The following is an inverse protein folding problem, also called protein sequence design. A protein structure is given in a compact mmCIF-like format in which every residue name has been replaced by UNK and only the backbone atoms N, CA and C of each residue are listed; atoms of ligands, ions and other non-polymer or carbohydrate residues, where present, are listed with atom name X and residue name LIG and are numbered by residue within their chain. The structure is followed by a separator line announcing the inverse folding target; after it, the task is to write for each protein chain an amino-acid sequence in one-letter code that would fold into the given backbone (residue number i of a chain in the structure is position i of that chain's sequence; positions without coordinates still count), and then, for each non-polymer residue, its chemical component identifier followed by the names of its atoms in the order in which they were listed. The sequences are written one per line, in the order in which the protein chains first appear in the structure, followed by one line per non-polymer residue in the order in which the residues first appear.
data_IF_098051929830
#
_entry.id   IF_098051929830
#
_cell.length_a   1.000
_cell.length_b   1.000
_cell.length_c   1.000
_cell.angle_alpha   90.00
_cell.angle_beta   90.00
_cell.angle_gamma   90.00
#
_symmetry.space_group_name_H-M   'P 1'
#
loop_
_entity.id
_entity.type
_entity.pdbx_description
1 polymer ?
#
# COMPACT_ATOMS: atom_id res chain seq x y z
N UNK A 1 -20.63 20.80 -8.61
CA UNK A 1 -20.53 20.40 -7.71
C UNK A 1 -19.79 18.75 -7.98
N UNK A 2 -18.78 18.45 -7.03
CA UNK A 2 -18.13 17.47 -7.38
C UNK A 2 -19.39 16.37 -7.00
N UNK A 3 -19.89 15.20 -7.72
CA UNK A 3 -20.18 14.37 -7.17
C UNK A 3 -19.29 12.98 -6.77
N UNK A 4 -19.85 12.72 -5.54
CA UNK A 4 -18.94 11.26 -5.69
C UNK A 4 -19.21 10.11 -5.76
N UNK A 5 -18.45 9.50 -6.70
CA UNK A 5 -18.90 8.31 -7.79
C UNK A 5 -19.56 7.31 -6.80
N UNK A 6 -18.84 6.62 -5.75
CA UNK A 6 -18.87 5.64 -5.14
C UNK A 6 -19.49 5.65 -3.87
N UNK A 7 -19.99 6.73 -3.41
CA UNK A 7 -21.10 6.97 -3.16
C UNK A 7 -22.55 6.96 -3.76
N UNK A 8 -22.67 7.38 -4.87
CA UNK A 8 -24.01 6.79 -5.91
C UNK A 8 -23.88 5.55 -6.38
N UNK A 9 -22.81 4.59 -6.62
CA UNK A 9 -22.95 3.41 -6.80
C UNK A 9 -22.66 2.28 -5.51
N UNK A 10 -22.83 2.88 -4.75
CA UNK A 10 -22.73 2.34 -3.00
C UNK A 10 -21.30 1.28 -3.25
N UNK A 11 -20.46 1.41 -4.00
CA UNK A 11 -18.95 0.96 -3.94
C UNK A 11 -17.78 1.41 -3.22
N UNK A 12 -17.03 0.53 -3.01
CA UNK A 12 -15.68 0.80 -2.08
C UNK A 12 -14.97 1.55 -3.81
N UNK A 13 -13.62 2.69 -3.22
CA UNK A 13 -13.25 3.31 -4.77
C UNK A 13 -12.16 2.21 -4.86
N UNK A 14 -12.22 1.17 -4.36
CA UNK A 14 -11.20 -0.13 -5.02
C UNK A 14 -12.06 -0.97 -5.68
N UNK A 15 -13.26 -1.01 -6.27
CA UNK A 15 -13.94 -1.99 -6.66
C UNK A 15 -13.70 -2.23 -8.48
N UNK A 16 -13.76 -3.46 -8.50
CA UNK A 16 -12.70 -3.40 -10.08
C UNK A 16 -13.95 -2.59 -11.14
N UNK A 17 -13.62 -2.61 -12.37
CA UNK A 17 -14.59 -2.50 -13.76
C UNK A 17 -15.44 -3.15 -13.80
N UNK A 18 -16.03 -5.08 -13.53
CA UNK A 18 -16.90 -5.76 -13.39
C UNK A 18 -18.04 -5.13 -12.59
N UNK A 19 -17.34 -5.02 -10.88
CA UNK A 19 -18.29 -4.75 -10.01
C UNK A 19 -18.72 -3.53 -10.13
N UNK A 20 -17.90 -2.57 -10.81
CA UNK A 20 -18.66 -0.94 -11.29
C UNK A 20 -20.01 -1.35 -12.37
N UNK A 21 -19.53 -1.90 -13.10
CA UNK A 21 -20.52 -2.32 -14.22
C UNK A 21 -21.43 -2.82 -13.31
N UNK A 22 -21.76 -3.84 -12.53
CA UNK A 22 -22.68 -4.68 -12.22
C UNK A 22 -23.55 -3.78 -11.20
N UNK A 23 -22.80 -2.98 -10.61
CA UNK A 23 -23.29 -1.68 -9.60
C UNK A 23 -24.44 -0.73 -10.14
N UNK A 24 -23.85 -0.29 -11.58
CA UNK A 24 -24.49 0.49 -12.19
C UNK A 24 -25.77 -0.43 -12.83
N UNK A 25 -25.83 -1.43 -13.70
CA UNK A 25 -27.15 -1.98 -14.22
C UNK A 25 -28.19 -2.73 -12.72
N UNK A 26 -27.81 -2.98 -11.62
CA UNK A 26 -28.56 -3.07 -10.79
C UNK A 26 -29.48 -1.98 -10.11
N UNK A 27 -29.17 -0.44 -10.40
CA UNK A 27 -29.17 0.62 -9.90
C UNK A 27 -30.23 1.01 -10.56
N UNK A 28 -30.16 0.83 -12.09
CA UNK A 28 -30.47 1.00 -13.40
C UNK A 28 -32.00 0.14 -13.23
N UNK A 29 -32.08 -1.08 -12.61
CA UNK A 29 -33.13 -2.06 -12.64
C UNK A 29 -34.15 -1.38 -11.66
N UNK A 30 -33.50 -1.35 -10.39
CA UNK A 30 -34.18 -0.23 -9.56
C UNK A 30 -35.02 0.83 -9.40
N UNK A 31 -34.57 1.56 -10.51
CA UNK A 31 -35.21 3.09 -10.88
C UNK A 31 -36.21 2.76 -11.83
N UNK A 32 -36.16 1.29 -12.80
CA UNK A 32 -37.49 0.92 -13.23
C UNK A 32 -38.36 1.22 -13.08
N UNK A 33 -38.53 0.49 -11.42
CA UNK A 33 -39.63 1.15 -10.97
C UNK A 33 -40.50 2.22 -10.37
N UNK A 34 -39.57 3.70 -10.57
CA UNK A 34 -39.64 4.73 -10.10
C UNK A 34 -40.85 5.42 -11.17
N UNK A 35 -41.13 6.92 -10.72
CA UNK A 35 -41.42 7.66 -11.60
C UNK A 35 -40.97 8.08 -12.54
N UNK A 36 -41.57 8.61 -13.59
CA UNK A 36 -40.39 9.31 -15.20
C UNK A 36 -39.60 9.84 -14.51
N UNK A 37 -40.32 11.27 -13.65
CA UNK A 37 -39.56 12.24 -13.41
C UNK A 37 -38.13 11.96 -12.90
N UNK A 38 -38.34 11.26 -11.09
CA UNK A 38 -37.55 10.51 -10.91
C UNK A 38 -36.46 9.85 -11.54
N UNK A 39 -37.11 8.99 -12.55
CA UNK A 39 -36.40 8.31 -13.16
C UNK A 39 -35.13 8.91 -14.09
N UNK A 40 -35.49 10.38 -15.01
CA UNK A 40 -34.50 10.69 -15.43
C UNK A 40 -33.57 11.78 -14.65
N UNK A 41 -33.40 11.85 -14.01
CA UNK A 41 -32.76 12.81 -12.82
C UNK A 41 -32.15 12.20 -12.23
N UNK A 42 -32.51 10.67 -11.93
CA UNK A 42 -31.83 9.87 -11.14
C UNK A 42 -30.31 8.86 -11.84
N UNK A 43 -31.35 8.77 -13.22
CA UNK A 43 -30.42 7.67 -14.43
C UNK A 43 -29.25 8.60 -14.82
N UNK A 44 -29.40 10.25 -14.76
CA UNK A 44 -28.29 11.31 -15.51
C UNK A 44 -26.80 10.74 -14.22
N UNK A 45 -27.69 11.46 -12.94
CA UNK A 45 -27.05 11.67 -11.73
C UNK A 45 -26.08 9.51 -11.74
N UNK A 46 -26.92 8.77 -11.84
CA UNK A 46 -25.82 7.35 -11.80
C UNK A 46 -24.84 6.85 -12.99
N UNK A 47 -25.38 7.51 -14.17
CA UNK A 47 -24.18 7.76 -15.37
C UNK A 47 -23.30 8.60 -15.16
N UNK A 48 -23.60 9.68 -14.43
CA UNK A 48 -22.47 10.40 -14.33
C UNK A 48 -21.41 10.25 -13.28
N UNK A 49 -22.16 8.98 -12.59
CA UNK A 49 -21.24 8.26 -11.36
C UNK A 49 -20.70 7.20 -12.34
N UNK A 50 -21.24 6.54 -12.69
CA UNK A 50 -20.66 5.54 -13.59
C UNK A 50 -19.05 5.85 -14.43
N UNK A 51 -19.34 6.91 -15.35
CA UNK A 51 -18.43 7.82 -16.17
C UNK A 51 -17.46 8.05 -15.25
N UNK A 52 -17.52 8.54 -14.28
CA UNK A 52 -16.43 9.04 -12.93
C UNK A 52 -15.76 7.67 -12.54
N UNK A 53 -16.40 6.63 -12.27
CA UNK A 53 -16.12 5.64 -11.44
C UNK A 53 -15.05 4.82 -12.70
N UNK A 54 -15.46 4.83 -14.10
CA UNK A 54 -14.89 4.18 -15.01
C UNK A 54 -13.10 4.91 -15.03
N UNK A 55 -13.60 6.32 -15.21
CA UNK A 55 -12.13 7.27 -15.38
C UNK A 55 -11.21 7.03 -14.23
N UNK A 56 -11.88 7.09 -12.96
CA UNK A 56 -10.94 6.18 -12.22
C UNK A 56 -10.10 5.23 -12.49
N UNK A 57 -10.58 4.36 -12.87
CA UNK A 57 -9.90 3.56 -13.67
C UNK A 57 -9.31 3.35 -14.56
N UNK A 58 -8.16 4.15 -14.28
CA UNK A 58 -7.42 4.82 -15.12
C UNK A 58 -6.89 3.55 -15.98
N UNK A 59 -6.43 3.08 -17.15
CA UNK A 59 -5.28 2.07 -17.62
C UNK A 59 -4.29 1.89 -17.10
N UNK A 60 -3.97 0.58 -17.14
CA UNK A 60 -2.51 0.34 -16.21
C UNK A 60 -1.32 1.29 -16.73
N UNK A 61 -0.39 1.81 -16.17
CA UNK A 61 0.42 2.91 -16.96
C UNK A 61 1.42 1.66 -17.71
N UNK A 62 1.73 2.30 -19.15
CA UNK A 62 2.62 2.09 -19.97
C UNK A 62 2.96 2.52 -20.49
N UNK A 63 4.89 2.30 -20.01
CA UNK A 63 6.26 2.82 -20.25
C UNK A 63 5.98 3.45 -21.77
N UNK A 64 6.70 4.46 -22.16
CA UNK A 64 7.32 4.76 -23.34
C UNK A 64 7.59 3.68 -24.40
N UNK A 65 7.38 3.77 -25.73
CA UNK A 65 7.61 2.16 -26.59
C UNK A 65 9.28 2.33 -26.62
N UNK A 66 10.27 3.21 -26.21
CA UNK A 66 11.41 3.22 -26.44
C UNK A 66 11.85 2.80 -25.03
N UNK A 67 11.07 2.82 -23.89
CA UNK A 67 11.60 1.81 -22.30
C UNK A 67 11.29 0.80 -22.91
N UNK A 68 10.12 0.12 -23.19
CA UNK A 68 9.71 -0.69 -23.47
C UNK A 68 10.56 -1.97 -24.17
N UNK A 69 11.70 -1.18 -25.30
CA UNK A 69 12.46 -1.94 -26.40
C UNK A 69 13.82 -1.99 -25.67
N UNK A 70 13.89 -1.47 -24.70
CA UNK A 70 15.05 -1.28 -23.80
C UNK A 70 15.42 -2.79 -23.32
N UNK A 71 16.64 -3.50 -23.52
CA UNK A 71 17.11 -5.02 -23.53
C UNK A 71 16.44 -5.33 -21.96
N UNK A 72 17.14 -4.06 -20.99
CA UNK A 72 17.10 -4.64 -19.22
C UNK A 72 15.39 -4.10 -18.64
N UNK A 73 14.53 -3.84 -20.02
CA UNK A 73 13.31 -3.35 -19.25
C UNK A 73 12.18 -4.97 -18.69
N UNK A 74 12.30 -6.11 -20.08
CA UNK A 74 11.37 -7.30 -19.51
C UNK A 74 12.16 -7.55 -18.32
N UNK A 75 13.41 -7.77 -18.20
CA UNK A 75 13.83 -8.35 -17.03
C UNK A 75 13.39 -7.83 -15.42
N UNK A 76 13.59 -6.61 -15.56
CA UNK A 76 12.62 -6.11 -14.68
C UNK A 76 11.57 -6.07 -14.62
N UNK A 77 10.65 -5.78 -15.44
CA UNK A 77 9.20 -6.21 -15.55
C UNK A 77 9.17 -7.26 -15.10
N UNK A 78 9.44 -8.55 -15.13
CA UNK A 78 9.75 -10.17 -14.87
C UNK A 78 9.76 -10.07 -13.12
N UNK A 79 10.88 -9.65 -13.03
CA UNK A 79 11.03 -9.76 -11.47
C UNK A 79 10.34 -8.73 -9.97
N UNK A 80 9.71 -7.37 -10.91
CA UNK A 80 8.75 -6.90 -10.12
C UNK A 80 7.77 -7.52 -9.93
N UNK A 81 7.23 -8.20 -11.24
CA UNK A 81 6.15 -8.96 -11.28
C UNK A 81 6.30 -10.29 -10.35
N UNK A 82 7.35 -10.88 -10.21
CA UNK A 82 7.60 -12.17 -9.25
C UNK A 82 7.92 -11.36 -7.60
N UNK A 83 8.14 -10.53 -7.02
CA UNK A 83 8.45 -9.67 -6.20
C UNK A 83 6.59 -9.02 -5.70
N UNK A 84 6.10 -8.36 -6.28
CA UNK A 84 4.62 -8.31 -5.80
C UNK A 84 3.75 -9.94 -5.42
N UNK A 85 4.22 -11.10 -6.68
CA UNK A 85 3.43 -12.42 -6.51
C UNK A 85 4.11 -13.15 -5.24
N UNK A 86 5.23 -12.67 -4.63
CA UNK A 86 5.81 -13.28 -3.75
C UNK A 86 5.20 -13.00 -1.77
N UNK A 87 4.39 -13.60 -1.40
CA UNK A 87 4.28 -13.48 -0.11
C UNK A 87 4.97 -12.91 1.01
N UNK A 88 6.61 -13.53 0.59
CA UNK A 88 7.26 -13.59 1.98
C UNK A 88 8.29 -12.56 1.28
N UNK A 89 8.39 -12.19 0.11
CA UNK A 89 9.76 -11.02 -0.43
C UNK A 89 9.18 -10.08 -0.18
N UNK A 90 7.57 -9.57 -0.92
CA UNK A 90 6.97 -8.08 -1.20
C UNK A 90 6.67 -7.25 -0.10
N UNK A 91 7.34 -7.87 1.68
CA UNK A 91 7.30 -6.70 2.94
C UNK A 91 8.75 -6.67 3.27
N UNK A 92 9.87 -7.70 2.22
CA UNK A 92 11.34 -7.40 2.41
C UNK A 92 11.75 -6.28 1.81
N UNK A 93 12.16 -5.23 2.81
CA UNK A 93 12.93 -3.81 2.54
C UNK A 93 14.11 -4.50 1.47
N UNK A 94 14.93 -5.75 1.98
CA UNK A 94 15.92 -6.23 0.57
C UNK A 94 15.63 -6.23 -0.58
N UNK A 95 14.46 -6.97 -0.43
CA UNK A 95 13.75 -6.88 -2.11
C UNK A 95 13.75 -5.97 -3.06
N UNK A 96 13.08 -4.97 -2.34
CA UNK A 96 12.79 -3.85 -2.71
C UNK A 96 13.99 -2.85 -3.37
N UNK A 97 15.30 -3.47 -2.16
CA UNK A 97 16.27 -2.37 -2.50
C UNK A 97 16.95 -3.15 -3.68
N UNK A 98 17.20 -4.78 -4.02
CA UNK A 98 17.55 -5.12 -5.12
C UNK A 98 16.73 -4.95 -6.42
N UNK A 99 15.63 -4.79 -6.22
CA UNK A 99 14.58 -4.62 -7.47
C UNK A 99 15.26 -2.61 -8.06
N UNK A 100 15.49 -1.81 -6.81
CA UNK A 100 15.88 -0.68 -6.92
C UNK A 100 17.00 -0.17 -7.76
N UNK A 101 17.95 -1.14 -7.19
CA UNK A 101 19.58 -1.24 -7.36
C UNK A 101 19.79 -1.47 -9.21
N UNK A 102 18.86 -2.09 -10.17
CA UNK A 102 18.41 -3.32 -10.96
C UNK A 102 19.18 -2.25 -12.27
N UNK A 103 20.49 -2.91 -12.78
CA UNK A 103 20.87 -1.68 -13.85
C UNK A 103 19.81 -1.11 -14.60
N UNK A 104 18.49 -1.33 -15.09
CA UNK A 104 17.72 -0.86 -15.14
C UNK A 104 17.22 0.34 -15.30
N UNK A 105 17.37 0.78 -14.04
CA UNK A 105 17.25 2.24 -13.11
C UNK A 105 18.57 2.88 -13.10
N UNK A 106 19.28 2.22 -13.30
CA UNK A 106 20.91 3.26 -13.70
C UNK A 106 20.85 4.73 -14.91
N UNK A 107 19.54 3.94 -15.75
CA UNK A 107 19.65 5.17 -16.87
C UNK A 107 18.58 6.38 -16.42
N UNK A 108 18.66 7.18 -16.66
CA UNK A 108 17.97 8.34 -16.32
C UNK A 108 16.10 8.31 -17.07
N UNK A 109 16.53 8.04 -18.31
CA UNK A 109 15.41 7.90 -19.31
C UNK A 109 14.40 6.73 -18.79
N UNK A 110 14.75 5.82 -18.58
CA UNK A 110 14.24 4.26 -18.53
C UNK A 110 14.08 4.79 -16.47
N UNK A 111 14.65 5.19 -16.07
CA UNK A 111 14.24 5.00 -14.26
C UNK A 111 13.48 6.02 -13.99
N UNK A 112 12.39 6.81 -15.09
CA UNK A 112 11.19 8.12 -14.62
C UNK A 112 9.92 6.70 -14.93
N UNK A 113 10.12 6.02 -16.16
CA UNK A 113 8.84 4.94 -16.35
C UNK A 113 8.82 3.84 -15.70
N UNK A 114 10.01 3.18 -14.99
CA UNK A 114 10.38 2.26 -14.23
C UNK A 114 9.68 2.55 -12.77
N UNK A 115 10.01 3.80 -12.71
CA UNK A 115 9.51 4.62 -11.08
C UNK A 115 8.11 4.31 -11.38
N UNK A 116 7.24 5.03 -12.14
CA UNK A 116 6.04 5.11 -12.58
C UNK A 116 5.21 3.61 -12.56
N UNK A 117 6.21 3.08 -13.78
CA UNK A 117 5.59 1.48 -13.36
C UNK A 117 5.34 0.74 -12.18
N UNK A 118 6.33 0.82 -11.20
CA UNK A 118 6.52 0.44 -10.12
C UNK A 118 5.50 1.19 -9.04
N UNK A 119 4.92 2.39 -8.85
CA UNK A 119 4.01 3.11 -8.46
C UNK A 119 2.61 2.69 -8.71
N UNK A 120 2.72 2.48 -10.02
CA UNK A 120 0.85 1.97 -11.00
C UNK A 120 0.92 0.06 -10.31
N UNK A 121 1.78 -0.71 -10.66
CA UNK A 121 1.73 -1.75 -10.16
C UNK A 121 1.24 -2.29 -8.53
N UNK A 122 2.18 -1.26 -7.73
CA UNK A 122 1.88 -1.25 -6.43
C UNK A 122 0.34 -0.92 -5.95
N UNK A 123 0.09 0.38 -6.38
CA UNK A 123 -1.57 0.58 -6.29
C UNK A 123 -2.49 -0.32 -6.70
N UNK A 124 -2.37 -0.39 -7.77
CA UNK A 124 -2.96 -1.97 -8.70
C UNK A 124 -2.88 -3.15 -7.51
N UNK A 125 -2.00 -3.95 -7.32
CA UNK A 125 -1.68 -4.64 -6.14
C UNK A 125 -2.48 -4.51 -4.73
N UNK A 126 -2.62 -3.21 -4.00
CA UNK A 126 -2.93 -2.69 -2.84
C UNK A 126 -4.49 -2.71 -2.98
N UNK A 127 -4.95 -2.13 -4.50
CA UNK A 127 -6.58 -2.39 -4.59
C UNK A 127 -6.93 -3.62 -4.89
N UNK A 128 -6.30 -4.58 -4.92
CA UNK A 128 -6.47 -6.47 -4.92
C UNK A 128 -6.62 -6.57 -3.96
N UNK A 129 -6.00 -6.23 -2.50
CA UNK A 129 -5.57 -6.81 -1.41
C UNK A 129 -7.24 -6.92 -0.76
N UNK A 130 -7.36 -7.76 -0.11
CA UNK A 130 -8.53 -8.22 1.03
C UNK A 130 -8.10 -8.16 2.10
N UNK A 131 -7.33 -8.13 2.73
CA UNK A 131 -6.37 -7.88 4.20
C UNK A 131 -4.97 -7.34 3.99
N UNK A 132 -5.55 -6.29 5.66
CA UNK A 132 -4.21 -5.19 5.56
C UNK A 132 -2.57 -6.31 5.51
N UNK A 133 -2.58 -7.29 6.27
CA UNK A 133 -1.41 -8.28 6.04
C UNK A 133 -1.21 -8.22 4.84
N UNK A 134 -1.93 -8.29 3.89
CA UNK A 134 -1.32 -8.01 2.40
C UNK A 134 -0.65 -7.30 1.72
N UNK A 135 -0.92 -6.14 2.41
CA UNK A 135 -0.84 -4.50 1.72
C UNK A 135 0.92 -4.55 2.15
N UNK A 136 1.89 -3.78 0.86
CA UNK A 136 2.82 -3.31 1.66
C UNK A 136 2.88 -2.67 2.57
N UNK A 137 4.09 -2.84 3.15
CA UNK A 137 4.38 -2.13 4.21
C UNK A 137 4.83 -0.82 3.99
N UNK A 138 4.43 0.48 4.79
CA UNK A 138 4.91 1.40 5.35
C UNK A 138 6.26 1.61 5.15
N UNK A 139 7.11 0.73 5.77
CA UNK A 139 8.40 0.59 5.40
C UNK A 139 9.02 0.70 4.11
N UNK A 140 8.59 -0.48 3.10
CA UNK A 140 9.16 0.13 1.84
C UNK A 140 8.09 1.10 0.95
N UNK A 141 6.95 1.65 1.46
CA UNK A 141 6.70 2.31 0.65
C UNK A 141 7.07 4.11 1.04
N UNK A 142 8.10 3.79 2.20
CA UNK A 142 8.53 5.34 2.35
C UNK A 142 10.12 4.95 1.51
N UNK A 143 10.88 3.81 2.06
CA UNK A 143 11.69 3.77 0.73
C UNK A 143 12.07 3.79 -0.70
N UNK A 144 10.27 3.04 -1.43
CA UNK A 144 10.79 3.79 -2.46
C UNK A 144 10.38 5.09 -2.90
N UNK A 145 9.01 5.60 -2.05
CA UNK A 145 9.12 7.44 -1.92
C UNK A 145 10.38 8.27 -2.33
N UNK A 146 11.14 7.50 -1.09
CA UNK A 146 12.67 8.53 -1.06
C UNK A 146 13.24 7.85 -2.00
N UNK A 147 13.68 6.59 -2.89
CA UNK A 147 14.89 6.25 -3.98
C UNK A 147 14.12 6.78 -5.41
N UNK A 148 12.79 6.84 -5.47
CA UNK A 148 12.07 6.84 -6.79
C UNK A 148 11.41 8.13 -6.39
N UNK A 149 11.62 9.22 -5.96
CA UNK A 149 11.69 10.55 -5.60
C UNK A 149 10.10 10.73 -6.08
N UNK A 150 9.04 9.58 -5.70
CA UNK A 150 7.64 10.06 -6.07
C UNK A 150 7.45 11.25 -5.33
N UNK A 151 7.33 11.55 -4.20
CA UNK A 151 6.80 13.13 -4.02
C UNK A 151 7.21 14.30 -4.27
N UNK A 152 8.17 14.39 -5.81
CA UNK A 152 8.47 15.30 -6.44
C UNK A 152 7.75 15.15 -7.74
N UNK A 153 7.36 13.62 -8.54
CA UNK A 153 6.15 13.38 -9.38
C UNK A 153 5.06 13.99 -9.75
N UNK A 154 4.74 15.03 -10.18
CA UNK A 154 3.61 15.72 -10.48
C UNK A 154 3.08 14.64 -11.42
N UNK A 155 3.59 14.32 -12.31
CA UNK A 155 3.00 13.62 -13.65
C UNK A 155 2.28 12.59 -12.64
N UNK A 156 2.84 12.22 -11.71
CA UNK A 156 2.07 10.33 -11.05
C UNK A 156 0.63 11.36 -9.92
N UNK A 157 1.11 12.45 -9.78
CA UNK A 157 0.05 13.01 -9.09
C UNK A 157 -1.14 13.36 -9.92
N UNK A 158 -0.78 13.95 -11.13
CA UNK A 158 -1.70 13.98 -12.34
C UNK A 158 -2.60 13.16 -12.45
N UNK A 159 -1.94 11.87 -12.72
CA UNK A 159 -2.27 10.48 -13.09
C UNK A 159 -3.35 10.05 -12.05
N UNK A 160 -3.09 10.10 -10.84
CA UNK A 160 -3.78 8.87 -10.20
C UNK A 160 -4.59 9.65 -8.86
N UNK A 161 -4.59 10.59 -9.06
CA UNK A 161 -5.39 12.25 -8.38
C UNK A 161 -4.43 11.59 -6.79
N UNK A 162 -5.00 13.33 -5.80
CA UNK A 162 -4.29 13.76 -4.48
C UNK A 162 -4.47 12.42 -3.56
N UNK A 163 -5.69 11.52 -3.89
CA UNK A 163 -5.71 10.64 -2.52
C UNK A 163 -5.01 9.34 -2.72
N UNK A 164 -4.59 8.98 -4.14
CA UNK A 164 -4.30 7.06 -4.25
C UNK A 164 -2.89 7.98 -4.11
N UNK A 165 -2.56 9.19 -4.53
CA UNK A 165 -0.99 9.93 -4.44
C UNK A 165 -0.47 9.88 -2.90
N UNK A 166 -1.52 10.62 -2.28
CA UNK A 166 -1.14 10.84 -1.05
C UNK A 166 -0.88 9.54 0.12
N UNK A 167 -1.89 7.92 -0.50
CA UNK A 167 -2.03 7.26 0.23
C UNK A 167 -0.29 6.46 0.06
N UNK A 168 -0.24 6.62 -1.31
CA UNK A 168 1.41 6.11 -1.42
C UNK A 168 2.78 7.35 -0.59
N UNK A 169 2.75 8.05 -1.09
CA UNK A 169 3.89 9.05 -0.84
C UNK A 169 4.13 9.63 1.25
N UNK A 170 2.91 9.84 1.40
CA UNK A 170 2.67 9.84 2.75
C UNK A 170 2.85 9.40 3.81
N UNK A 171 2.96 8.56 3.80
CA UNK A 171 3.37 6.83 5.13
C UNK A 171 4.16 7.33 5.97
N UNK A 172 3.97 7.25 7.00
CA UNK A 172 4.33 7.49 8.55
C UNK A 172 4.79 6.14 9.04
N UNK A 173 6.07 5.89 9.34
CA UNK A 173 6.36 4.43 10.59
C UNK A 173 5.56 5.06 12.12
N UNK A 174 4.29 4.28 12.31
CA UNK A 174 4.00 4.13 13.60
C UNK A 174 4.73 4.20 14.44
N UNK A 175 4.55 5.07 15.21
CA UNK A 175 5.25 5.43 16.56
C UNK A 175 5.33 4.35 17.70
N UNK A 176 6.25 4.01 17.97
CA UNK A 176 6.27 2.06 18.79
C UNK A 176 5.14 2.90 19.99
N UNK A 177 3.57 2.22 20.25
CA UNK A 177 2.55 2.14 21.24
C UNK A 177 3.85 2.21 22.39
N UNK A 178 4.32 3.08 23.38
CA UNK A 178 4.64 2.55 24.82
C UNK A 178 3.93 2.51 25.48
N UNK A 179 3.76 0.73 25.46
CA UNK A 179 3.24 -0.20 26.86
C UNK A 179 4.03 0.19 27.86
N UNK A 180 3.90 1.14 28.50
CA UNK A 180 4.75 0.72 29.89
C UNK A 180 4.15 0.01 30.63
N UNK A 181 5.33 -1.05 30.99
CA UNK A 181 5.08 -2.41 31.52
C UNK A 181 4.59 -1.92 32.97
N UNK A 182 3.30 -3.69 33.13
CA UNK A 182 2.70 -2.99 34.52
C UNK A 182 3.77 -3.02 35.56
N UNK A 183 3.93 -2.48 36.36
CA UNK A 183 4.80 -2.36 37.62
C UNK A 183 4.51 -3.64 38.30
N UNK A 184 5.21 -4.76 37.79
CA UNK A 184 4.77 -6.45 39.07
C UNK A 184 4.71 -5.77 40.05
N UNK A 185 4.20 -5.80 40.71
CA UNK A 185 4.59 -6.20 42.57
C UNK A 185 5.78 -6.16 42.92
N UNK A 186 5.93 -5.57 43.44
CA UNK A 186 7.51 -5.70 44.94
C UNK A 186 7.48 -6.96 45.56
N UNK A 187 6.72 -8.17 45.75
CA UNK A 187 7.01 -9.14 45.94
C UNK A 187 7.96 -9.71 46.09
N UNK A 188 8.91 -9.58 44.85
CA UNK A 188 9.92 -11.00 44.64
C UNK A 188 10.60 -9.86 44.68
N UNK A 189 10.92 -8.58 44.75
CA UNK A 189 12.25 -8.30 45.52
C UNK A 189 13.42 -8.47 46.39
N UNK A 190 12.07 -9.32 47.51
CA UNK A 190 12.24 -9.56 48.77
C UNK A 190 13.05 -10.89 48.68
N UNK A 191 12.79 -12.17 47.94
CA UNK A 191 13.05 -13.25 47.70
C UNK A 191 14.37 -13.08 46.49
N UNK A 192 14.93 -12.07 45.99
CA UNK A 192 16.21 -11.44 45.52
C UNK A 192 17.26 -11.27 46.17
N UNK A 193 17.03 -10.65 47.46
CA UNK A 193 17.78 -10.11 48.54
C UNK A 193 18.01 -11.52 49.52
N UNK A 194 16.88 -12.43 49.68
CA UNK A 194 17.47 -13.85 50.64
C UNK A 194 18.51 -14.27 49.93
N UNK A 195 17.90 -15.00 48.78
CA UNK A 195 19.09 -15.66 48.02
C UNK A 195 20.34 -15.12 47.22
N UNK A 196 20.45 -13.68 47.22
CA UNK A 196 22.14 -12.98 47.18
C UNK A 196 22.63 -13.32 48.75
N UNK A 197 22.28 -13.55 50.01
CA UNK A 197 22.89 -13.75 50.88
C UNK A 197 23.28 -14.69 51.07
N UNK A 198 22.99 -15.74 50.58
CA UNK A 198 23.36 -17.27 50.41
C UNK A 198 24.81 -18.33 50.06
N UNK A 199 24.67 -17.24 49.06
CA UNK A 199 25.85 -17.33 47.63
C UNK A 199 26.94 -16.88 48.13
N UNK A 200 26.75 -15.32 49.31
CA UNK A 200 28.14 -14.84 49.92
C UNK A 200 29.15 -15.69 51.06
N UNK A 201 27.40 -16.26 51.89
CA UNK A 201 28.42 -16.91 52.95
C UNK A 201 28.54 -18.91 52.63
N UNK A 202 28.43 -18.99 51.66
CA UNK A 202 29.13 -20.20 51.06
C UNK A 202 30.46 -20.10 50.62
N UNK A 203 30.55 -18.32 49.70
CA UNK A 203 31.78 -18.49 49.28
C UNK A 203 32.75 -18.48 49.80
N UNK A 204 32.40 -17.46 51.04
CA UNK A 204 33.12 -16.91 52.26
C UNK A 204 34.27 -18.49 52.94
N UNK A 205 33.62 -19.34 53.17
CA UNK A 205 33.56 -20.62 53.70
C UNK A 205 35.03 -21.56 52.72
N UNK A 206 35.26 -21.23 51.32
CA UNK A 206 35.97 -21.95 50.59
C UNK A 206 37.15 -21.12 50.54
N UNK A 207 37.77 -20.20 50.78
CA UNK A 207 38.88 -19.35 50.70
C UNK A 207 39.66 -19.61 51.85
N UNK A 208 39.06 -20.38 53.46
CA UNK A 208 39.75 -20.66 54.41
C UNK A 208 39.84 -22.32 54.56
N UNK A 209 40.76 -23.27 53.53
CA UNK A 209 41.29 -24.05 53.81
C UNK A 209 42.59 -24.00 52.83
#
# INVERSE_FOLDING_TARGET
MSIDPWKVLELAPTSDQQQIEAAYQQKLAELASESDQVREEQTALLKQAYEEAIQTLKQPFMPAEASQAHPLYQEFSEELSQLLGNALRRNQLTAWQLLVDHPAGQEHQLRDDLSALIFDQILHYQRTCEDDNQLISSEVLIYLTEQLEWSTRDDLRARYGDNFYYRMTQQHIPEPEFVPEPIADTGNLANIFIGLTIVCAIGLLMISV
#
